data_IF_580121684843
#
_entry.id   IF_580121684843
#
_cell.length_a   1.000
_cell.length_b   1.000
_cell.length_c   1.000
_cell.angle_alpha   90.00
_cell.angle_beta   90.00
_cell.angle_gamma   90.00
#
_symmetry.space_group_name_H-M   'P 1'
#
loop_
_entity.id
_entity.type
_entity.pdbx_description
1 polymer ?
#
# COMPACT_ATOMS: atom_id res chain seq x y z
N UNK A 1 22.32 -39.96 2.15
CA UNK A 1 21.57 -39.98 3.38
C UNK A 1 21.42 -38.82 3.71
N UNK A 2 21.69 -37.45 3.07
CA UNK A 2 21.11 -36.12 3.23
C UNK A 2 20.23 -35.40 2.14
N UNK A 3 20.40 -36.17 0.73
CA UNK A 3 19.45 -35.93 -0.18
C UNK A 3 18.33 -36.52 -0.38
N UNK A 4 17.72 -37.36 0.45
CA UNK A 4 16.71 -38.11 0.67
C UNK A 4 15.40 -37.21 1.23
N UNK A 5 15.91 -36.25 2.22
CA UNK A 5 14.90 -35.53 2.94
C UNK A 5 13.95 -34.10 2.19
N UNK A 6 14.72 -34.22 0.93
CA UNK A 6 14.29 -32.84 0.09
C UNK A 6 13.11 -33.54 -1.05
N UNK A 7 12.10 -34.20 0.07
CA UNK A 7 10.97 -34.00 -0.98
C UNK A 7 9.88 -33.29 -0.16
N UNK A 8 10.53 -31.49 -0.55
CA UNK A 8 9.01 -30.81 -0.42
C UNK A 8 8.03 -30.92 -0.88
N UNK A 9 7.07 -31.57 -1.17
CA UNK A 9 6.26 -31.17 -1.82
C UNK A 9 5.66 -29.95 -1.88
N UNK A 10 5.66 -29.27 -1.23
CA UNK A 10 5.29 -27.77 -0.89
C UNK A 10 6.05 -26.86 -1.79
N UNK A 11 7.22 -27.10 -2.06
CA UNK A 11 8.59 -26.22 -2.55
C UNK A 11 7.82 -26.60 -4.45
N UNK A 12 7.26 -27.90 -4.95
CA UNK A 12 7.26 -27.83 -6.41
C UNK A 12 5.87 -26.92 -6.17
N UNK A 13 5.12 -26.96 -5.52
CA UNK A 13 3.67 -26.00 -4.97
C UNK A 13 4.27 -24.59 -5.78
N UNK A 14 5.19 -24.18 -4.98
CA UNK A 14 5.53 -22.66 -4.81
C UNK A 14 6.16 -22.41 -6.42
N UNK A 15 7.47 -23.22 -6.33
CA UNK A 15 7.80 -22.73 -7.81
C UNK A 15 6.91 -22.85 -8.80
N UNK A 16 6.04 -23.76 -9.02
CA UNK A 16 4.45 -23.51 -9.84
C UNK A 16 3.84 -22.16 -9.82
N UNK A 17 3.59 -22.19 -9.09
CA UNK A 17 2.60 -21.19 -8.16
C UNK A 17 3.47 -19.45 -8.80
N UNK A 18 4.71 -19.89 -8.64
CA UNK A 18 5.46 -18.31 -8.77
C UNK A 18 5.96 -18.57 -10.02
N UNK A 19 6.01 -19.39 -11.06
CA UNK A 19 6.44 -19.64 -11.99
C UNK A 19 5.41 -19.20 -13.28
N UNK A 20 3.91 -19.89 -12.47
CA UNK A 20 2.84 -19.26 -13.46
C UNK A 20 2.35 -17.68 -13.26
N UNK A 21 2.85 -17.33 -11.80
CA UNK A 21 2.55 -15.64 -11.80
C UNK A 21 3.66 -14.91 -12.45
N UNK A 22 4.87 -15.31 -12.90
CA UNK A 22 6.02 -15.00 -13.37
C UNK A 22 5.59 -14.44 -14.89
N UNK A 23 5.15 -16.00 -15.66
CA UNK A 23 4.50 -15.91 -16.87
C UNK A 23 3.54 -14.82 -17.07
N UNK A 24 2.54 -14.81 -16.20
CA UNK A 24 0.99 -13.89 -16.55
C UNK A 24 1.81 -12.53 -16.29
N UNK A 25 2.43 -11.85 -15.26
CA UNK A 25 3.13 -10.83 -15.27
C UNK A 25 3.84 -10.53 -16.49
N UNK A 26 4.93 -10.96 -16.91
CA UNK A 26 5.27 -10.75 -18.11
C UNK A 26 4.57 -10.75 -19.47
N UNK A 27 3.39 -11.23 -19.78
CA UNK A 27 2.39 -11.01 -20.43
C UNK A 27 1.74 -10.08 -20.71
N UNK A 28 1.39 -9.61 -19.07
CA UNK A 28 0.78 -8.77 -18.94
C UNK A 28 1.26 -7.16 -19.13
N UNK A 29 2.24 -7.51 -19.06
CA UNK A 29 3.47 -5.91 -19.21
C UNK A 29 3.81 -6.06 -20.63
N UNK A 30 3.72 -6.82 -21.48
CA UNK A 30 3.86 -6.76 -22.36
C UNK A 30 2.70 -6.57 -23.57
N UNK A 31 1.46 -7.10 -22.65
CA UNK A 31 0.03 -6.16 -23.36
C UNK A 31 0.48 -4.68 -22.58
N UNK A 32 0.69 -4.38 -22.11
CA UNK A 32 0.42 -3.25 -20.93
C UNK A 32 1.37 -1.89 -22.19
N UNK A 33 2.59 -2.59 -22.25
CA UNK A 33 3.16 -1.58 -23.43
C UNK A 33 2.98 -1.91 -25.05
N UNK A 34 2.35 -2.68 -25.27
CA UNK A 34 1.94 -2.58 -26.67
C UNK A 34 0.45 -1.97 -26.92
N UNK A 35 0.13 -1.73 -25.63
CA UNK A 35 -1.13 -0.70 -25.40
C UNK A 35 -1.12 0.82 -25.89
N UNK A 36 0.25 0.97 -24.66
CA UNK A 36 1.18 1.69 -24.49
C UNK A 36 1.49 2.35 -25.68
N UNK A 37 2.38 2.10 -26.84
CA UNK A 37 3.28 2.34 -27.91
C UNK A 37 1.82 2.58 -28.95
N UNK A 38 1.18 1.99 -28.93
CA UNK A 38 -0.09 1.92 -29.96
C UNK A 38 -0.81 3.54 -29.55
N UNK A 39 -1.33 3.69 -28.49
CA UNK A 39 -1.53 4.89 -28.10
C UNK A 39 -0.73 6.29 -28.07
N UNK A 40 0.49 6.14 -28.02
CA UNK A 40 1.02 7.12 -27.84
C UNK A 40 1.89 7.73 -29.70
N UNK A 41 1.50 7.31 -30.47
CA UNK A 41 1.33 7.26 -32.39
C UNK A 41 0.17 8.10 -32.64
N UNK A 42 -0.54 8.31 -31.40
CA UNK A 42 -1.96 9.34 -31.73
C UNK A 42 -1.98 10.74 -31.26
N UNK A 43 -2.82 11.24 -31.69
CA UNK A 43 -2.98 13.37 -31.52
C UNK A 43 -3.58 12.82 -29.60
N UNK A 44 -4.36 11.63 -29.69
CA UNK A 44 -4.40 11.79 -28.17
C UNK A 44 -3.75 11.52 -27.03
N UNK A 45 -2.16 11.51 -27.18
CA UNK A 45 -1.14 11.07 -26.58
C UNK A 45 -1.12 12.12 -25.74
N UNK A 46 -1.65 13.57 -25.35
CA UNK A 46 -1.60 14.20 -23.95
C UNK A 46 -2.77 13.15 -22.44
N UNK A 47 -4.14 13.25 -23.59
CA UNK A 47 -4.70 12.72 -22.24
C UNK A 47 -4.25 11.30 -21.81
N UNK A 48 -3.92 9.94 -23.09
CA UNK A 48 -3.11 9.29 -21.95
C UNK A 48 -1.89 8.97 -21.51
N UNK A 49 -0.61 10.43 -21.18
CA UNK A 49 -0.12 10.37 -20.28
C UNK A 49 -0.90 11.37 -18.95
N UNK A 50 -1.45 11.34 -19.27
CA UNK A 50 -2.99 12.32 -17.71
C UNK A 50 -3.01 10.70 -17.35
N UNK A 51 -3.93 10.34 -17.71
CA UNK A 51 -4.30 8.81 -17.57
C UNK A 51 -3.67 7.82 -16.54
N UNK A 52 -2.20 7.97 -17.70
CA UNK A 52 -1.02 6.78 -17.20
C UNK A 52 -0.98 7.59 -15.45
N UNK A 53 -0.62 9.19 -15.15
CA UNK A 53 -0.23 9.38 -14.32
C UNK A 53 -1.40 9.05 -13.52
N UNK A 54 -3.04 9.30 -13.45
CA UNK A 54 -4.10 9.54 -12.22
C UNK A 54 -3.70 7.88 -12.36
N UNK A 55 -3.80 6.63 -12.88
CA UNK A 55 -3.49 5.58 -12.59
C UNK A 55 -2.25 5.04 -12.01
N UNK A 56 -1.35 6.08 -12.00
CA UNK A 56 -0.18 5.68 -11.63
C UNK A 56 -0.30 6.13 -10.04
N UNK A 57 -0.90 7.75 -9.94
CA UNK A 57 -1.56 7.85 -8.57
C UNK A 57 -2.29 6.73 -7.61
N UNK A 58 -3.10 6.32 -8.55
CA UNK A 58 -4.36 5.81 -8.00
C UNK A 58 -3.64 4.17 -7.21
N UNK A 59 -2.83 3.53 -8.16
CA UNK A 59 -1.84 2.35 -7.61
C UNK A 59 -1.14 2.58 -6.81
N UNK A 60 0.23 3.98 -6.94
CA UNK A 60 0.99 4.18 -5.52
C UNK A 60 -0.06 4.34 -3.94
N UNK A 61 -1.24 5.25 -3.93
CA UNK A 61 -1.80 5.20 -3.05
C UNK A 61 -2.83 3.58 -2.85
N UNK A 62 -3.44 2.70 -3.87
CA UNK A 62 -3.69 1.15 -3.15
C UNK A 62 -2.52 0.65 -2.68
N UNK A 63 -0.58 0.56 -2.99
CA UNK A 63 0.00 0.22 -2.41
C UNK A 63 0.16 0.70 -1.02
N UNK A 64 0.37 1.59 -1.12
CA UNK A 64 0.67 2.03 0.75
C UNK A 64 -0.63 1.81 1.22
N UNK A 65 -1.90 1.87 1.57
CA UNK A 65 -3.12 0.88 1.74
C UNK A 65 -2.91 -0.49 2.20
N UNK A 66 -2.08 -1.28 1.13
CA UNK A 66 -1.94 -2.39 1.58
C UNK A 66 -0.81 -2.82 2.31
N UNK A 67 0.17 -2.21 1.62
CA UNK A 67 0.93 -2.11 2.89
C UNK A 67 0.56 -1.50 4.46
N UNK A 68 -0.33 -0.75 4.49
CA UNK A 68 -0.87 -0.62 5.78
C UNK A 68 -1.19 -1.42 6.34
N UNK A 69 -2.01 -2.39 5.86
CA UNK A 69 -2.71 -3.75 5.92
C UNK A 69 -1.69 -4.58 6.55
N UNK A 70 -0.99 -5.09 5.59
CA UNK A 70 -0.06 -6.21 5.42
C UNK A 70 0.90 -6.02 6.91
N UNK A 71 1.09 -4.21 7.08
CA UNK A 71 2.26 -3.64 8.40
C UNK A 71 1.57 -4.03 9.78
N UNK A 72 0.34 -3.87 9.53
CA UNK A 72 -0.82 -4.09 11.08
C UNK A 72 -0.76 -5.87 11.30
N UNK A 73 -0.91 -6.63 10.30
CA UNK A 73 -0.93 -7.83 10.61
C UNK A 73 0.20 -8.45 11.14
N UNK A 74 1.55 -8.06 10.45
CA UNK A 74 3.19 -8.27 10.71
C UNK A 74 3.46 -7.62 12.05
N UNK A 75 3.17 -6.48 12.75
CA UNK A 75 3.46 -5.53 13.63
C UNK A 75 2.21 -5.21 14.22
N UNK A 76 1.36 -5.53 15.29
CA UNK A 76 0.44 -5.50 15.50
C UNK A 76 0.37 -4.19 16.76
N UNK A 77 1.58 -3.99 17.38
CA UNK A 77 1.74 -2.44 18.25
C UNK A 77 1.93 -1.61 17.34
N UNK A 78 0.87 -0.94 16.55
CA UNK A 78 0.82 0.45 16.43
C UNK A 78 1.85 1.81 16.81
N UNK A 79 1.92 1.64 18.31
CA UNK A 79 2.70 2.20 18.86
C UNK A 79 4.34 2.27 19.17
N UNK A 80 4.60 1.12 18.43
CA UNK A 80 6.04 0.85 18.26
C UNK A 80 6.62 0.90 16.85
N UNK A 81 5.67 2.05 15.32
CA UNK A 81 5.94 1.71 14.42
C UNK A 81 7.14 3.32 14.64
N UNK A 82 7.78 2.77 13.84
CA UNK A 82 8.85 4.67 13.06
C UNK A 82 8.08 5.87 13.14
N UNK A 83 8.98 6.41 13.92
CA UNK A 83 8.08 8.24 14.03
C UNK A 83 7.47 8.45 12.83
N UNK A 84 8.55 7.99 11.78
CA UNK A 84 8.37 8.91 10.23
C UNK A 84 6.57 8.22 9.78
N UNK A 85 6.16 6.87 10.51
CA UNK A 85 5.04 7.12 9.95
C UNK A 85 3.99 7.09 10.99
N UNK A 86 4.21 7.39 12.35
CA UNK A 86 3.19 7.71 13.28
C UNK A 86 2.92 8.99 12.88
N UNK A 87 3.85 9.87 12.41
CA UNK A 87 3.68 11.48 12.51
C UNK A 87 3.19 11.84 10.79
N UNK A 88 3.36 10.87 10.22
CA UNK A 88 2.48 11.09 8.60
C UNK A 88 1.40 11.80 8.45
N UNK A 89 1.06 12.76 7.69
CA UNK A 89 0.06 13.55 7.59
C UNK A 89 -0.86 12.95 6.68
N UNK A 90 -0.34 11.62 6.01
CA UNK A 90 -1.06 10.79 5.03
C UNK A 90 -2.01 9.94 5.97
N UNK A 91 -1.10 9.75 6.97
CA UNK A 91 -1.92 8.31 7.61
C UNK A 91 -3.21 8.18 8.11
N UNK A 92 -4.10 9.40 8.29
CA UNK A 92 -5.33 9.43 8.21
C UNK A 92 -6.74 8.60 7.47
N UNK A 93 -5.74 9.33 5.98
CA UNK A 93 -5.86 9.03 4.31
C UNK A 93 -6.00 7.60 4.27
N UNK A 94 -4.85 7.17 4.33
CA UNK A 94 -4.32 5.44 4.33
C UNK A 94 -5.48 4.51 5.17
N UNK A 95 -5.52 5.01 6.83
CA UNK A 95 -6.28 4.21 7.18
C UNK A 95 -7.56 4.11 6.96
N UNK A 96 -8.26 5.33 6.41
CA UNK A 96 -9.88 5.37 5.32
C UNK A 96 -9.57 4.51 4.88
N UNK A 97 -9.29 4.84 3.48
CA UNK A 97 -8.77 3.77 2.18
C UNK A 97 -8.35 2.56 2.81
N UNK A 98 -7.85 2.29 4.04
CA UNK A 98 -7.64 0.68 4.30
C UNK A 98 -9.17 0.26 5.12
N UNK A 99 -9.79 0.84 5.70
CA UNK A 99 -10.50 0.51 6.31
C UNK A 99 -12.34 0.35 5.11
N UNK A 100 -12.21 1.22 4.00
CA UNK A 100 -13.10 1.27 3.20
C UNK A 100 -12.21 -0.21 2.35
N UNK A 101 -10.96 -0.59 2.14
CA UNK A 101 -10.47 -1.57 1.17
C UNK A 101 -11.21 -3.18 1.91
N UNK A 102 -10.69 -2.67 3.12
CA UNK A 102 -11.33 -4.20 4.35
C UNK A 102 -12.58 -4.41 4.09
N UNK A 103 -13.65 -3.18 4.28
CA UNK A 103 -15.07 -3.16 4.00
C UNK A 103 -15.68 -3.84 3.04
N UNK A 104 -14.69 -4.02 1.51
CA UNK A 104 -15.16 -4.93 0.53
C UNK A 104 -14.70 -6.05 0.57
N UNK A 105 -14.19 -6.84 1.74
CA UNK A 105 -13.80 -8.45 1.95
C UNK A 105 -14.79 -8.98 2.46
N UNK A 106 -15.32 -10.37 2.18
CA UNK A 106 -16.26 -11.06 2.55
C UNK A 106 -15.94 -11.01 5.12
N UNK A 107 -17.02 -11.16 5.70
CA UNK A 107 -16.68 -11.20 7.05
C UNK A 107 -15.62 -12.03 6.94
N UNK A 108 -15.16 -13.40 6.98
CA UNK A 108 -14.26 -14.46 7.39
C UNK A 108 -12.67 -14.28 6.48
N UNK A 109 -13.10 -12.89 5.97
CA UNK A 109 -11.40 -12.66 5.46
C UNK A 109 -10.97 -11.30 5.62
N UNK A 110 -12.18 -10.49 6.73
CA UNK A 110 -11.56 -9.28 6.86
C UNK A 110 -10.14 -9.30 8.00
N UNK A 111 -8.81 -8.10 7.51
CA UNK A 111 -7.82 -8.50 8.25
C UNK A 111 -8.24 -7.13 9.37
N UNK A 112 -7.38 -7.22 10.06
CA UNK A 112 -7.68 -6.05 11.29
C UNK A 112 -6.72 -5.09 11.18
N UNK A 113 -7.69 -4.02 10.83
CA UNK A 113 -6.52 -2.80 10.68
C UNK A 113 -6.38 -2.21 11.72
N UNK A 114 -4.97 -1.24 11.98
CA UNK A 114 -4.33 -1.12 12.72
C UNK A 114 -5.11 0.77 12.80
N UNK A 115 -4.65 0.82 14.54
CA UNK A 115 -5.45 1.71 14.90
C UNK A 115 -4.14 2.80 14.80
N UNK A 116 -3.69 3.79 14.44
CA UNK A 116 -2.65 5.23 15.13
C UNK A 116 -3.09 5.45 16.08
N UNK A 117 -2.24 5.53 17.43
CA UNK A 117 -2.19 6.48 18.22
C UNK A 117 -2.33 7.77 18.19
N UNK A 118 -4.16 7.91 18.66
CA UNK A 118 -4.59 9.00 18.77
C UNK A 118 -3.27 10.66 19.52
N UNK A 119 -3.04 11.67 18.16
CA UNK A 119 -2.12 12.43 18.81
C UNK A 119 -2.93 13.60 19.61
N UNK A 120 -2.62 14.10 20.61
CA UNK A 120 -3.70 14.86 21.46
C UNK A 120 -3.79 15.79 20.05
N UNK A 121 -5.21 16.12 20.02
CA UNK A 121 -5.75 17.43 19.29
C UNK A 121 -5.32 18.60 19.80
N UNK A 122 -4.44 19.54 19.27
CA UNK A 122 -4.57 20.41 19.37
C UNK A 122 -5.11 21.50 20.41
N UNK A 123 -5.85 21.71 21.61
CA UNK A 123 -7.06 22.27 22.47
C UNK A 123 -7.32 23.38 21.94
N UNK A 124 -8.25 23.96 22.08
CA UNK A 124 -8.54 25.00 21.19
C UNK A 124 -7.66 26.32 22.48
N UNK A 125 -7.55 25.95 24.04
CA UNK A 125 -6.89 26.18 24.52
C UNK A 125 -5.10 26.60 24.41
N UNK A 126 -4.46 25.90 23.76
CA UNK A 126 -3.38 25.51 22.91
C UNK A 126 -2.98 26.72 22.02
N UNK A 127 -4.34 26.95 21.08
CA UNK A 127 -4.24 27.67 20.03
C UNK A 127 -4.29 29.41 20.93
N UNK A 128 -4.52 29.68 21.69
CA UNK A 128 -5.25 30.79 22.49
C UNK A 128 -4.07 31.28 23.25
N UNK A 129 -3.16 30.09 23.50
CA UNK A 129 -2.02 30.35 23.97
C UNK A 129 -0.79 31.70 23.10
N UNK A 130 -1.00 32.75 23.57
CA UNK A 130 -0.19 33.51 23.42
C UNK A 130 1.34 32.90 22.77
N UNK A 131 2.18 33.15 21.63
CA UNK A 131 3.33 31.91 21.18
C UNK A 131 4.34 32.67 22.41
N UNK A 132 4.70 31.38 23.47
CA UNK A 132 5.84 31.18 24.57
C UNK A 132 6.81 32.25 23.69
N UNK A 133 7.09 33.69 24.08
CA UNK A 133 8.13 34.40 23.86
C UNK A 133 9.22 34.30 24.20
N UNK A 134 10.11 33.34 23.68
CA UNK A 134 11.50 32.71 23.98
C UNK A 134 12.22 33.76 24.45
N UNK A 135 12.33 33.78 25.94
CA UNK A 135 13.08 34.60 26.31
C UNK A 135 14.58 33.99 26.42
N UNK A 136 15.41 34.37 25.35
CA UNK A 136 16.97 34.09 25.04
C UNK A 136 17.61 34.33 26.55
#
# INVERSE_FOLDING_TARGET
LLLDKVEAPWLADVLVVAGVFIVVLVVLKIIIAAIARRVQDSVLGSTDRALGLVFGLARGAFLVVLAYIVGGMLLPAAEKWPDAVRDARSLPLVMEGANWLVGQLPPDYRPRVAVPPAHPEPTQEDFMRPPARNRT
#
